data_IF_767718739194
#
_entry.id   IF_767718739194
#
_cell.length_a   1.000
_cell.length_b   1.000
_cell.length_c   1.000
_cell.angle_alpha   90.00
_cell.angle_beta   90.00
_cell.angle_gamma   90.00
#
_symmetry.space_group_name_H-M   'P 1'
#
loop_
_entity.id
_entity.type
_entity.pdbx_description
1 polymer ?
#
# COMPACT_ATOMS: atom_id res chain seq x y z
N UNK A 1 18.74 9.68 8.61
CA UNK A 1 18.14 10.79 8.65
C UNK A 1 18.34 11.85 7.64
N UNK A 2 19.61 12.10 7.12
CA UNK A 2 19.93 12.93 6.27
C UNK A 2 19.47 12.19 4.66
N UNK A 3 19.01 11.12 4.38
CA UNK A 3 18.63 10.41 3.11
C UNK A 3 17.07 10.88 3.28
N UNK A 4 16.09 10.43 4.47
CA UNK A 4 15.17 11.04 4.11
C UNK A 4 14.29 12.77 4.22
N UNK A 5 15.55 13.31 4.81
CA UNK A 5 15.55 15.05 3.79
C UNK A 5 15.85 15.23 2.72
N UNK A 6 16.95 14.70 1.94
CA UNK A 6 17.21 14.70 0.90
C UNK A 6 16.07 14.26 -0.09
N UNK A 7 15.23 13.29 -0.09
CA UNK A 7 14.04 12.88 -0.79
C UNK A 7 13.24 13.26 -0.20
N UNK A 8 12.58 13.96 0.58
CA UNK A 8 11.69 14.88 1.19
C UNK A 8 12.09 16.45 -0.09
N UNK A 9 12.64 16.96 -0.10
CA UNK A 9 13.61 17.80 -0.87
C UNK A 9 12.97 17.72 -2.15
N UNK A 10 13.75 16.23 -3.36
CA UNK A 10 13.32 15.91 -4.26
C UNK A 10 11.81 15.96 -4.85
N UNK A 11 11.36 15.57 -3.32
CA UNK A 11 9.34 15.46 -3.64
C UNK A 11 8.88 16.74 -3.92
N UNK A 12 9.66 18.12 -2.45
CA UNK A 12 8.81 19.24 -2.78
C UNK A 12 9.06 19.68 -4.29
N UNK A 13 10.53 19.43 -4.92
CA UNK A 13 10.74 20.28 -6.10
C UNK A 13 9.84 19.68 -7.10
N UNK A 14 9.44 18.50 -6.89
CA UNK A 14 8.31 17.63 -8.08
C UNK A 14 7.21 18.34 -7.93
N UNK A 15 6.62 18.02 -6.83
CA UNK A 15 5.90 18.96 -5.91
C UNK A 15 4.88 20.61 -6.87
N UNK A 16 6.20 21.27 -7.01
CA UNK A 16 5.83 23.08 -6.98
C UNK A 16 5.59 22.77 -8.70
N UNK A 17 5.97 22.03 -9.98
CA UNK A 17 5.37 22.15 -11.40
C UNK A 17 3.82 21.58 -11.53
N UNK A 18 3.70 20.38 -10.45
CA UNK A 18 2.47 19.76 -10.40
C UNK A 18 1.28 20.33 -10.48
N UNK A 19 1.38 21.96 -9.20
CA UNK A 19 0.66 22.69 -8.67
C UNK A 19 0.57 23.73 -9.75
N UNK A 20 1.40 24.29 -10.64
CA UNK A 20 1.67 24.76 -11.58
C UNK A 20 0.65 24.35 -12.62
N UNK A 21 0.84 23.17 -13.39
CA UNK A 21 0.03 22.97 -14.11
C UNK A 21 -1.78 22.51 -13.80
N UNK A 22 -1.41 22.21 -12.86
CA UNK A 22 -3.41 22.14 -12.30
C UNK A 22 -4.28 23.38 -12.52
N UNK A 23 -3.52 24.63 -12.67
CA UNK A 23 -3.89 25.77 -13.14
C UNK A 23 -4.35 26.28 -14.54
N UNK A 24 -3.31 25.31 -15.18
CA UNK A 24 -3.17 25.49 -16.71
C UNK A 24 -4.33 24.49 -17.20
N UNK A 25 -4.42 23.78 -16.56
CA UNK A 25 -5.22 22.43 -17.34
C UNK A 25 -6.71 23.26 -17.36
N UNK A 26 -7.26 23.70 -16.71
CA UNK A 26 -8.78 24.11 -15.59
C UNK A 26 -9.01 25.49 -17.10
N UNK A 27 -7.82 26.19 -17.52
CA UNK A 27 -8.39 27.30 -18.48
C UNK A 27 -8.41 26.80 -19.90
N UNK A 28 -7.75 25.52 -20.52
CA UNK A 28 -7.96 24.83 -21.54
C UNK A 28 -9.07 24.11 -21.63
N UNK A 29 -9.50 23.91 -21.06
CA UNK A 29 -11.05 23.11 -20.68
C UNK A 29 -12.24 23.33 -21.08
N UNK A 30 -12.15 25.04 -20.68
CA UNK A 30 -13.14 26.22 -20.67
C UNK A 30 -12.94 26.44 -22.44
N UNK A 31 -12.35 26.44 -23.05
CA UNK A 31 -11.92 26.73 -24.66
C UNK A 31 -12.47 25.58 -25.79
N UNK A 32 -12.20 23.77 -25.06
CA UNK A 32 -12.25 23.19 -25.79
C UNK A 32 -14.01 22.99 -25.96
N UNK A 33 -15.22 23.22 -25.14
CA UNK A 33 -16.27 23.40 -25.03
C UNK A 33 -16.90 24.16 -26.59
N UNK A 34 -16.10 24.83 -27.12
CA UNK A 34 -16.47 25.71 -28.69
C UNK A 34 -16.14 24.85 -29.66
N UNK A 35 -14.97 23.72 -29.67
CA UNK A 35 -14.84 23.28 -31.14
C UNK A 35 -15.09 21.95 -31.51
N UNK A 36 -16.91 21.84 -30.77
CA UNK A 36 -17.40 20.08 -31.35
C UNK A 36 -17.86 20.03 -32.23
N UNK A 37 -17.94 20.96 -33.50
CA UNK A 37 -18.60 21.30 -34.74
C UNK A 37 -18.09 20.77 -35.91
N UNK A 38 -16.88 19.62 -35.63
CA UNK A 38 -16.20 19.30 -37.07
C UNK A 38 -15.53 17.63 -36.15
N UNK A 39 -16.83 16.95 -36.69
CA UNK A 39 -15.91 15.24 -36.06
C UNK A 39 -15.98 14.66 -37.71
N UNK A 40 -14.35 15.09 -38.13
CA UNK A 40 -13.69 14.35 -38.93
C UNK A 40 -14.11 12.79 -38.88
N UNK A 41 -14.82 11.91 -39.73
CA UNK A 41 -14.74 10.65 -39.98
C UNK A 41 -13.57 10.04 -39.78
N UNK A 42 -12.41 9.88 -40.03
CA UNK A 42 -11.07 9.66 -40.83
C UNK A 42 -10.22 9.78 -39.49
N UNK A 43 -10.26 10.45 -38.44
CA UNK A 43 -9.36 10.40 -37.10
C UNK A 43 -9.28 8.66 -36.22
N UNK A 44 -7.54 8.29 -36.05
CA UNK A 44 -7.93 6.95 -35.32
C UNK A 44 -8.69 7.47 -33.94
N UNK A 45 -9.59 6.56 -33.32
CA UNK A 45 -10.31 6.23 -32.48
C UNK A 45 -9.38 6.94 -31.34
N UNK A 46 -8.06 6.44 -30.73
CA UNK A 46 -7.71 7.05 -29.69
C UNK A 46 -7.51 8.68 -30.19
N UNK A 47 -7.05 8.91 -30.80
CA UNK A 47 -6.88 10.55 -31.09
C UNK A 47 -8.17 11.35 -30.35
N UNK A 48 -9.32 10.93 -31.07
CA UNK A 48 -10.84 11.32 -30.59
C UNK A 48 -11.23 11.05 -28.98
N UNK A 49 -10.56 10.25 -28.17
CA UNK A 49 -10.06 10.43 -27.23
C UNK A 49 -9.88 11.32 -25.90
N UNK A 50 -8.90 11.68 -26.88
CA UNK A 50 -7.75 13.02 -25.86
C UNK A 50 -8.82 14.22 -26.32
N UNK A 51 -9.67 14.54 -27.13
CA UNK A 51 -9.91 15.60 -28.02
C UNK A 51 -11.31 16.09 -27.14
N UNK A 52 -12.36 14.72 -27.08
CA UNK A 52 -13.33 14.79 -26.21
C UNK A 52 -13.27 14.67 -24.67
N UNK A 53 -12.42 14.30 -23.90
CA UNK A 53 -12.34 14.26 -22.51
C UNK A 53 -12.50 15.20 -21.59
N UNK A 54 -13.55 14.73 -20.82
CA UNK A 54 -13.95 16.25 -19.77
C UNK A 54 -15.19 17.04 -20.21
N UNK A 55 -15.86 16.81 -21.52
CA UNK A 55 -16.41 17.08 -21.88
C UNK A 55 -17.86 16.94 -21.21
N UNK A 56 -18.49 17.57 -19.92
CA UNK A 56 -19.85 17.14 -19.74
C UNK A 56 -21.31 16.83 -20.84
N UNK A 57 -21.60 15.59 -20.91
CA UNK A 57 -22.81 15.49 -21.88
C UNK A 57 -24.17 15.84 -21.71
N UNK A 58 -24.05 16.77 -22.45
CA UNK A 58 -25.66 16.85 -23.22
C UNK A 58 -26.25 15.70 -23.52
N UNK A 59 -27.38 15.20 -23.55
CA UNK A 59 -27.77 13.99 -24.05
C UNK A 59 -27.47 13.73 -25.74
N UNK A 60 -27.84 15.10 -26.43
CA UNK A 60 -27.50 15.35 -27.84
C UNK A 60 -25.85 15.14 -27.94
N UNK A 61 -25.08 15.15 -27.05
CA UNK A 61 -23.50 15.07 -27.48
C UNK A 61 -23.48 13.69 -27.02
N UNK A 62 -24.24 12.95 -26.77
CA UNK A 62 -23.30 11.43 -25.90
C UNK A 62 -24.45 10.63 -27.31
N UNK A 63 -25.41 11.20 -28.25
CA UNK A 63 -25.81 10.37 -28.85
C UNK A 63 -25.08 10.45 -30.57
N UNK A 64 -24.57 11.12 -30.23
CA UNK A 64 -23.50 11.91 -31.62
C UNK A 64 -22.18 11.74 -31.26
N UNK A 65 -21.65 11.03 -30.31
CA UNK A 65 -20.84 10.52 -30.01
C UNK A 65 -20.72 8.71 -30.02
N UNK A 66 -21.88 8.11 -29.59
CA UNK A 66 -22.26 6.54 -30.30
C UNK A 66 -22.60 6.67 -31.65
N UNK A 67 -22.74 7.33 -32.27
CA UNK A 67 -22.91 7.63 -34.37
C UNK A 67 -21.81 7.55 -34.56
N UNK A 68 -20.60 8.30 -33.59
CA UNK A 68 -18.93 8.42 -34.30
C UNK A 68 -18.00 7.30 -34.12
N UNK A 69 -18.25 7.14 -32.93
CA UNK A 69 -17.60 5.65 -32.15
C UNK A 69 -17.96 3.97 -32.79
N UNK A 70 -19.71 4.08 -33.35
CA UNK A 70 -20.09 2.85 -33.50
C UNK A 70 -19.31 2.03 -32.66
N UNK A 71 -19.72 0.60 -33.34
CA UNK A 71 -18.56 -0.32 -32.45
C UNK A 71 -17.32 -0.27 -31.41
N UNK A 72 -16.96 1.20 -31.53
CA UNK A 72 -15.72 1.07 -30.28
C UNK A 72 -16.12 1.95 -29.43
N UNK A 73 -17.53 2.57 -29.33
CA UNK A 73 -18.31 3.60 -28.51
C UNK A 73 -17.76 3.12 -26.93
N UNK A 74 -17.62 1.80 -26.30
CA UNK A 74 -17.54 1.09 -25.41
C UNK A 74 -16.12 1.45 -24.59
N UNK A 75 -15.19 1.49 -25.61
CA UNK A 75 -13.78 2.08 -25.51
C UNK A 75 -13.37 3.33 -25.02
N UNK A 76 -14.41 4.02 -25.51
CA UNK A 76 -14.33 5.80 -25.21
C UNK A 76 -15.29 5.60 -24.23
N UNK A 77 -16.12 5.11 -23.72
CA UNK A 77 -16.29 5.35 -22.95
C UNK A 77 -16.56 4.42 -21.11
N UNK A 78 -15.44 3.91 -21.15
CA UNK A 78 -14.77 3.04 -20.36
C UNK A 78 -13.57 4.52 -20.22
N UNK A 79 -12.49 4.39 -21.10
CA UNK A 79 -11.54 5.77 -20.90
C UNK A 79 -11.93 7.00 -20.35
N UNK A 80 -13.20 7.50 -20.83
CA UNK A 80 -13.71 8.66 -20.53
C UNK A 80 -14.41 8.79 -19.16
N UNK A 81 -13.99 7.21 -18.40
CA UNK A 81 -15.28 7.00 -17.03
C UNK A 81 -16.51 7.34 -17.37
N UNK A 82 -17.48 7.71 -18.27
CA UNK A 82 -18.99 7.53 -18.02
C UNK A 82 -19.69 6.18 -18.39
N UNK A 83 -18.86 4.92 -17.90
CA UNK A 83 -19.76 3.84 -18.41
C UNK A 83 -20.71 3.91 -17.44
N UNK A 84 -22.24 4.10 -17.81
CA UNK A 84 -22.73 4.25 -17.30
C UNK A 84 -23.34 2.27 -17.66
N UNK A 85 -23.68 1.56 -16.97
CA UNK A 85 -23.87 0.10 -17.31
C UNK A 85 -25.35 -0.06 -17.12
N UNK A 86 -26.06 0.59 -17.20
CA UNK A 86 -27.58 0.43 -17.66
C UNK A 86 -28.34 0.85 -19.48
N UNK A 87 -27.00 1.33 -20.01
CA UNK A 87 -26.99 1.47 -21.42
C UNK A 87 -27.14 0.49 -22.06
N UNK A 88 -28.21 -0.39 -22.26
CA UNK A 88 -28.26 -1.35 -23.06
C UNK A 88 -28.03 -1.05 -24.45
N UNK A 89 -27.98 0.46 -24.87
CA UNK A 89 -27.85 0.23 -26.34
C UNK A 89 -26.20 0.45 -27.03
N UNK A 90 -25.18 -0.01 -25.78
CA UNK A 90 -24.04 -0.08 -26.09
C UNK A 90 -23.59 -1.49 -26.42
N UNK A 91 -23.18 -1.99 -27.70
CA UNK A 91 -22.55 -3.64 -28.22
C UNK A 91 -21.40 -3.75 -27.10
N UNK A 92 -20.85 -4.42 -25.93
CA UNK A 92 -19.64 -4.86 -25.14
C UNK A 92 -19.31 -6.18 -25.73
N UNK A 93 -18.07 -6.22 -25.62
CA UNK A 93 -17.82 -7.24 -25.97
C UNK A 93 -17.43 -8.64 -24.90
N UNK A 94 -18.00 -9.65 -24.76
CA UNK A 94 -18.97 -10.75 -23.89
C UNK A 94 -17.66 -10.41 -22.47
N UNK A 95 -16.60 -10.47 -22.43
CA UNK A 95 -15.41 -10.28 -21.44
C UNK A 95 -15.70 -9.08 -20.91
N UNK A 96 -15.86 -8.12 -21.39
CA UNK A 96 -16.27 -6.70 -21.30
C UNK A 96 -17.54 -6.14 -20.27
N UNK A 97 -18.28 -7.08 -20.79
CA UNK A 97 -19.62 -7.27 -20.21
C UNK A 97 -19.52 -7.80 -18.69
N UNK A 98 -19.02 -9.10 -19.06
CA UNK A 98 -18.77 -9.88 -17.73
C UNK A 98 -17.75 -8.92 -16.73
N UNK A 99 -16.79 -8.59 -17.13
CA UNK A 99 -15.99 -7.78 -15.91
C UNK A 99 -16.90 -6.71 -15.61
N UNK A 100 -17.57 -5.27 -16.47
CA UNK A 100 -18.77 -4.73 -15.64
C UNK A 100 -20.00 -5.37 -14.73
N UNK A 101 -20.61 -6.78 -15.66
CA UNK A 101 -21.30 -6.82 -14.40
C UNK A 101 -21.08 -7.38 -13.20
N UNK A 102 -19.78 -8.10 -13.21
CA UNK A 102 -19.17 -8.36 -11.74
C UNK A 102 -18.93 -6.65 -10.88
N UNK A 103 -18.53 -6.25 -11.49
CA UNK A 103 -18.26 -4.69 -10.92
C UNK A 103 -19.29 -4.10 -10.18
N UNK A 104 -20.58 -3.80 -11.04
CA UNK A 104 -21.59 -3.61 -10.77
C UNK A 104 -22.28 -4.40 -9.13
N UNK A 105 -21.96 -5.66 -9.88
CA UNK A 105 -22.83 -6.11 -8.45
C UNK A 105 -21.67 -6.26 -7.30
N UNK A 106 -20.33 -6.00 -7.45
CA UNK A 106 -19.71 -5.45 -6.42
C UNK A 106 -20.00 -4.63 -6.10
N UNK A 107 -20.43 -3.30 -6.91
CA UNK A 107 -20.24 -2.01 -6.37
C UNK A 107 -21.59 -1.56 -5.54
N UNK A 108 -22.59 -2.52 -5.91
CA UNK A 108 -24.05 -2.49 -5.32
C UNK A 108 -23.86 -3.14 -4.13
N UNK A 109 -23.45 -4.39 -3.69
CA UNK A 109 -23.26 -5.13 -2.70
C UNK A 109 -22.40 -4.43 -1.89
N UNK A 110 -20.62 -3.73 -2.28
CA UNK A 110 -19.81 -3.75 -0.90
C UNK A 110 -19.59 -2.70 -0.86
N UNK A 111 -20.17 -1.62 -2.08
CA UNK A 111 -19.90 0.01 -2.07
C UNK A 111 -20.90 0.68 -1.73
N UNK A 112 -21.86 0.50 -0.98
CA UNK A 112 -23.05 1.53 -0.35
C UNK A 112 -22.62 2.74 1.03
N UNK A 113 -22.98 3.62 0.38
CA UNK A 113 -22.38 4.69 1.53
C UNK A 113 -23.32 4.96 1.86
N UNK A 114 -23.38 6.16 3.23
CA UNK A 114 -24.41 7.31 3.60
C UNK A 114 -23.60 8.69 3.45
N UNK A 115 -24.12 9.21 1.80
CA UNK A 115 -23.82 10.34 1.52
C UNK A 115 -23.60 11.42 2.42
N UNK A 116 -24.47 11.51 3.38
CA UNK A 116 -23.81 12.81 4.87
C UNK A 116 -22.66 12.20 5.19
N UNK A 117 -21.88 11.40 5.14
CA UNK A 117 -20.82 11.11 5.45
C UNK A 117 -19.39 10.63 4.29
N UNK A 118 -19.79 9.78 3.57
CA UNK A 118 -19.03 9.62 2.43
C UNK A 118 -19.53 9.53 1.03
N UNK A 119 -18.67 10.20 0.11
CA UNK A 119 -19.51 10.56 -1.40
C UNK A 119 -17.92 10.26 -2.04
N UNK A 120 -18.30 9.79 -3.50
CA UNK A 120 -17.47 8.99 -4.63
C UNK A 120 -16.54 10.77 -4.95
N UNK A 121 -15.34 10.44 -5.62
CA UNK A 121 -14.84 11.61 -6.14
C UNK A 121 -15.37 11.76 -7.74
N UNK A 122 -16.56 11.45 -7.82
CA UNK A 122 -16.98 11.15 -9.38
C UNK A 122 -15.82 10.89 -9.98
N UNK A 123 -14.61 10.66 -10.04
CA UNK A 123 -13.76 10.61 -11.28
C UNK A 123 -12.54 9.12 -10.90
N UNK A 124 -12.73 8.36 -12.33
CA UNK A 124 -12.91 6.87 -12.58
C UNK A 124 -10.85 6.44 -12.70
N UNK A 125 -10.55 8.00 -12.88
CA UNK A 125 -9.06 7.61 -13.27
C UNK A 125 -8.20 8.18 -12.05
N UNK A 126 -7.17 7.50 -11.90
CA UNK A 126 -6.23 8.32 -11.39
C UNK A 126 -4.43 8.09 -11.07
N UNK A 127 -3.37 9.19 -11.14
CA UNK A 127 -2.34 9.24 -11.37
C UNK A 127 -1.87 9.40 -10.35
N UNK A 128 -0.38 8.83 -9.62
CA UNK A 128 -0.14 8.77 -8.89
C UNK A 128 1.04 8.63 -8.76
N UNK A 129 2.11 9.58 -7.83
CA UNK A 129 3.30 9.68 -7.49
C UNK A 129 3.57 9.19 -6.33
N UNK A 130 4.39 8.17 -5.86
CA UNK A 130 4.66 8.03 -4.51
C UNK A 130 5.72 8.01 -4.22
N UNK A 131 6.50 8.21 -3.06
CA UNK A 131 7.61 7.89 -2.41
C UNK A 131 7.52 7.05 -1.20
N UNK A 132 8.07 6.09 -0.97
CA UNK A 132 8.19 4.80 -0.34
C UNK A 132 9.25 3.81 0.18
N UNK A 133 8.95 5.11 2.09
CA UNK A 133 10.18 4.15 2.42
C UNK A 133 10.30 3.17 3.57
N UNK A 134 10.77 2.03 3.91
CA UNK A 134 10.14 1.32 4.51
C UNK A 134 11.62 0.36 5.47
N UNK A 135 11.37 0.22 6.42
CA UNK A 135 12.93 -0.77 6.92
C UNK A 135 12.13 -1.80 8.02
N UNK A 136 12.50 -2.74 8.35
CA UNK A 136 12.25 -3.84 9.17
C UNK A 136 12.99 -3.53 10.51
N UNK A 137 12.57 -3.77 11.59
CA UNK A 137 13.25 -3.93 13.52
C UNK A 137 13.11 -5.52 13.22
N UNK A 138 14.02 -5.87 13.88
CA UNK A 138 13.86 -7.52 14.89
C UNK A 138 14.37 -7.24 16.16
N UNK A 139 13.74 -8.20 17.15
CA UNK A 139 14.05 -8.32 18.52
C UNK A 139 14.15 -9.75 18.90
N UNK A 140 15.30 -9.84 19.15
CA UNK A 140 15.78 -11.63 19.44
C UNK A 140 16.11 -12.04 20.40
N UNK A 141 15.69 -12.48 21.18
CA UNK A 141 15.57 -12.85 22.67
C UNK A 141 16.01 -14.69 22.80
N UNK A 142 16.73 -15.35 23.07
CA UNK A 142 17.86 -16.68 22.94
C UNK A 142 17.44 -17.21 24.63
N UNK A 143 17.96 -18.27 24.45
CA UNK A 143 17.48 -19.56 25.75
C UNK A 143 18.21 -18.61 26.88
N UNK A 144 19.47 -18.54 26.85
CA UNK A 144 20.84 -18.09 27.26
C UNK A 144 20.58 -16.60 27.99
N UNK A 145 18.96 -15.70 27.66
CA UNK A 145 18.92 -14.67 28.42
C UNK A 145 19.57 -13.57 26.90
N UNK A 146 20.82 -13.95 26.06
CA UNK A 146 20.99 -13.10 25.39
C UNK A 146 19.89 -12.85 24.52
N UNK A 147 19.81 -11.14 24.59
CA UNK A 147 19.39 -10.08 23.26
C UNK A 147 20.18 -9.47 22.19
N UNK A 148 19.20 -10.17 21.34
CA UNK A 148 20.03 -9.44 19.74
C UNK A 148 19.08 -8.36 19.15
N UNK A 149 19.24 -7.38 19.06
CA UNK A 149 18.55 -6.47 18.13
C UNK A 149 19.07 -6.07 16.93
N UNK A 150 18.15 -5.82 15.73
CA UNK A 150 18.74 -5.27 14.50
C UNK A 150 17.49 -4.05 13.88
N UNK A 151 18.13 -3.89 12.86
CA UNK A 151 17.21 -3.19 11.82
C UNK A 151 17.73 -3.23 10.83
N UNK A 152 16.93 -3.49 9.48
CA UNK A 152 17.33 -2.74 8.49
C UNK A 152 17.78 -1.20 7.89
N UNK A 153 18.84 -1.32 6.82
CA UNK A 153 18.86 0.04 6.30
C UNK A 153 17.13 0.56 5.94
N UNK A 154 17.17 2.10 5.84
CA UNK A 154 15.38 2.35 5.46
C UNK A 154 15.75 1.99 3.81
N UNK A 155 14.94 1.47 3.23
CA UNK A 155 14.68 1.09 1.91
C UNK A 155 13.79 2.84 1.04
N UNK A 156 14.19 3.84 0.34
CA UNK A 156 13.88 4.25 -0.50
C UNK A 156 13.31 3.89 -1.85
N UNK A 157 12.22 4.20 -1.89
CA UNK A 157 11.62 3.96 -3.46
C UNK A 157 10.58 4.89 -4.05
N UNK A 158 10.93 5.38 -5.42
CA UNK A 158 10.32 6.49 -6.20
C UNK A 158 9.35 5.99 -7.11
N UNK A 159 8.13 5.84 -7.68
CA UNK A 159 7.22 5.18 -8.32
C UNK A 159 6.31 6.05 -8.21
N UNK A 160 5.64 5.63 -10.19
CA UNK A 160 4.43 5.81 -9.91
C UNK A 160 3.31 5.19 -9.92
N UNK A 161 1.95 5.08 -10.29
CA UNK A 161 0.96 4.36 -10.54
C UNK A 161 -0.43 5.04 -11.28
N UNK A 162 -0.84 4.46 -12.00
CA UNK A 162 -2.01 4.65 -12.79
C UNK A 162 -3.46 3.89 -12.39
N UNK A 163 -3.94 4.05 -11.96
CA UNK A 163 -5.08 3.28 -11.41
C UNK A 163 -6.64 3.97 -12.41
N UNK A 164 -7.76 2.67 -12.58
CA UNK A 164 -9.02 2.71 -13.33
C UNK A 164 -9.95 1.88 -12.06
N UNK A 165 -10.69 3.19 -11.62
CA UNK A 165 -11.53 2.26 -10.63
C UNK A 165 -10.77 1.56 -9.60
N UNK A 166 -11.05 0.29 -9.36
CA UNK A 166 -10.60 -0.39 -8.28
C UNK A 166 -9.49 -1.16 -8.74
N UNK A 167 -8.75 -0.73 -10.08
CA UNK A 167 -7.56 -1.42 -10.25
C UNK A 167 -6.63 -0.39 -10.66
N UNK A 168 -5.01 -1.00 -9.76
CA UNK A 168 -4.06 -0.11 -9.84
C UNK A 168 -2.54 -0.86 -10.59
N UNK A 169 -2.10 -0.37 -11.27
CA UNK A 169 -0.90 -0.43 -12.00
C UNK A 169 0.21 0.38 -11.54
N UNK A 170 1.00 -0.40 -10.87
CA UNK A 170 2.42 0.85 -10.70
C UNK A 170 3.94 0.26 -10.68
N UNK A 171 4.67 1.06 -10.71
CA UNK A 171 5.79 0.87 -10.75
C UNK A 171 7.01 1.07 -9.82
N UNK A 172 7.47 0.83 -8.77
CA UNK A 172 8.38 1.43 -7.89
C UNK A 172 9.84 0.92 -7.88
N UNK A 173 11.38 2.10 -8.58
CA UNK A 173 12.54 2.03 -8.37
C UNK A 173 13.21 2.12 -7.32
N UNK A 174 14.06 1.55 -6.87
CA UNK A 174 15.01 1.54 -5.40
C UNK A 174 15.84 2.85 -5.61
N UNK A 175 15.96 4.31 -4.98
CA UNK A 175 16.93 4.86 -5.92
C UNK A 175 17.67 4.84 -4.37
N UNK A 176 18.42 3.77 -3.58
CA UNK A 176 19.28 4.09 -2.88
C UNK A 176 20.62 3.98 -3.17
N UNK A 177 20.67 2.82 -4.34
CA UNK A 177 21.47 2.78 -5.38
C UNK A 177 21.63 3.90 -5.86
N UNK A 178 21.68 5.31 -6.21
CA UNK A 178 21.65 6.64 -6.83
C UNK A 178 22.64 7.41 -6.08
N UNK A 179 22.54 7.04 -4.59
CA UNK A 179 23.64 7.74 -3.82
C UNK A 179 24.04 7.20 -3.06
N UNK A 180 24.82 6.20 -3.64
CA UNK A 180 26.43 5.32 -3.26
C UNK A 180 26.09 4.59 -1.58
N UNK A 181 24.73 3.86 -1.80
CA UNK A 181 24.34 3.12 -0.32
C UNK A 181 24.77 1.53 -1.32
N UNK A 182 24.97 0.45 -0.48
CA UNK A 182 25.32 -0.75 -1.08
C UNK A 182 23.77 -1.27 -1.53
N UNK A 183 24.15 -1.92 -2.49
CA UNK A 183 22.57 -2.93 -3.15
C UNK A 183 21.73 -3.53 -2.13
N UNK A 184 20.84 -2.78 -1.53
CA UNK A 184 19.67 -3.59 -0.71
C UNK A 184 19.50 -4.28 -1.91
N UNK A 185 19.37 -5.26 -1.42
CA UNK A 185 18.64 -6.97 -2.57
C UNK A 185 17.06 -6.89 -1.30
N UNK A 186 16.23 -5.57 -1.62
CA UNK A 186 14.98 -6.13 -1.33
C UNK A 186 14.08 -6.03 -2.36
N UNK A 187 12.96 -6.82 -2.19
CA UNK A 187 12.04 -7.35 -3.20
C UNK A 187 10.59 -7.70 -2.30
N UNK A 188 9.99 -6.17 -2.67
CA UNK A 188 8.45 -6.27 -2.35
C UNK A 188 7.34 -6.24 -3.48
N UNK A 189 6.61 -6.39 -3.30
CA UNK A 189 5.12 -6.75 -4.03
C UNK A 189 3.93 -6.46 -3.13
N UNK A 190 3.11 -5.87 -3.24
CA UNK A 190 1.47 -5.74 -2.59
C UNK A 190 0.60 -5.41 -3.46
N UNK A 191 -0.58 -6.11 -2.85
CA UNK A 191 -1.73 -6.02 -4.19
C UNK A 191 -2.61 -5.71 -2.56
N UNK A 192 -3.45 -4.42 -3.32
CA UNK A 192 -4.48 -4.06 -2.15
C UNK A 192 -5.63 -3.61 -2.90
N UNK A 193 -6.68 -4.33 -2.09
CA UNK A 193 -8.10 -4.40 -2.70
C UNK A 193 -8.79 -3.26 -1.57
N UNK A 194 -9.26 -2.48 -1.65
CA UNK A 194 -10.08 -1.72 -0.58
C UNK A 194 -11.48 -1.45 -1.21
N UNK A 195 -12.78 -1.90 -1.04
CA UNK A 195 -14.61 -1.64 -0.82
C UNK A 195 -14.41 -0.34 0.20
N UNK A 196 -16.30 -0.53 0.21
CA UNK A 196 -16.86 -0.20 1.58
C UNK A 196 -16.64 -1.36 2.42
N UNK A 197 -17.55 -2.67 2.55
CA UNK A 197 -17.62 -3.18 3.27
C UNK A 197 -16.45 -4.21 4.06
N UNK A 198 -15.41 -4.49 2.80
CA UNK A 198 -13.92 -5.11 2.99
C UNK A 198 -12.99 -4.47 2.40
N UNK A 199 -11.51 -5.30 2.79
CA UNK A 199 -11.15 -4.92 2.37
C UNK A 199 -9.44 -6.20 2.40
N UNK A 200 -8.70 -5.72 1.23
CA UNK A 200 -7.87 -7.30 1.20
C UNK A 200 -6.63 -6.82 0.85
N UNK A 201 -5.77 -7.65 1.27
CA UNK A 201 -4.32 -7.11 1.11
C UNK A 201 -3.40 -8.36 1.02
N UNK A 202 -2.45 -8.41 0.28
CA UNK A 202 -1.60 -9.51 -0.14
C UNK A 202 -0.49 -8.91 -0.49
N UNK A 203 0.63 -9.74 0.29
CA UNK A 203 2.14 -9.14 0.24
C UNK A 203 3.25 -10.27 0.09
N UNK A 204 4.52 -10.01 -0.64
CA UNK A 204 5.30 -10.69 -0.76
C UNK A 204 6.51 -9.69 -0.34
N UNK A 205 7.08 -10.26 0.46
CA UNK A 205 8.54 -9.56 0.94
C UNK A 205 9.88 -10.35 0.98
N UNK A 206 10.83 -10.25 0.54
CA UNK A 206 12.23 -10.63 0.75
C UNK A 206 13.21 -10.07 0.81
N UNK A 207 14.31 -9.61 1.67
CA UNK A 207 15.10 -9.04 2.93
C UNK A 207 16.53 -10.19 2.52
N UNK A 208 17.21 -9.80 1.42
CA UNK A 208 18.73 -10.52 2.11
C UNK A 208 19.43 -9.57 1.82
N UNK A 209 19.27 -8.28 1.79
CA UNK A 209 20.46 -7.52 2.56
C UNK A 209 20.91 -7.77 3.88
N UNK A 210 22.27 -6.71 3.84
CA UNK A 210 22.47 -6.63 5.39
C UNK A 210 21.69 -5.68 5.99
N UNK A 211 21.44 -6.68 7.27
CA UNK A 211 21.28 -5.55 8.70
C UNK A 211 22.25 -4.71 9.81
N UNK A 212 22.02 -3.88 10.41
CA UNK A 212 22.62 -3.36 11.41
C UNK A 212 22.35 -3.88 12.77
N UNK A 213 23.25 -4.46 13.14
CA UNK A 213 23.21 -5.17 14.58
C UNK A 213 23.36 -3.69 15.50
N UNK A 214 22.68 -3.55 16.49
CA UNK A 214 22.63 -2.96 17.37
C UNK A 214 22.62 -3.06 18.99
N UNK A 215 22.64 -4.37 19.18
CA UNK A 215 22.52 -4.86 20.38
C UNK A 215 23.40 -6.56 20.77
N UNK A 216 23.71 -7.19 21.07
CA UNK A 216 24.02 -8.52 21.28
C UNK A 216 24.47 -8.57 22.44
N UNK A 217 23.73 -9.34 23.48
CA UNK A 217 23.52 -9.20 24.82
C UNK A 217 23.92 -8.34 25.70
N UNK A 218 24.81 -8.87 26.54
CA UNK A 218 25.77 -7.48 27.71
C UNK A 218 26.77 -7.11 27.07
N UNK A 219 27.23 -7.56 25.48
CA UNK A 219 28.17 -7.32 25.07
C UNK A 219 28.14 -5.62 24.58
N UNK A 220 29.14 -5.13 25.48
CA UNK A 220 29.26 -3.33 25.42
C UNK A 220 30.56 -2.91 25.02
N UNK A 221 30.70 -3.69 24.30
CA UNK A 221 32.31 -2.97 23.34
C UNK A 221 31.68 -2.07 22.36
N UNK A 222 31.39 -0.87 22.56
CA UNK A 222 31.22 0.41 22.55
C UNK A 222 31.14 0.65 21.11
N UNK A 223 32.52 0.16 20.89
CA UNK A 223 32.96 0.64 19.27
C UNK A 223 32.38 0.27 18.46
N UNK A 224 32.44 -1.40 18.38
CA UNK A 224 31.72 -2.00 17.57
C UNK A 224 30.32 -1.39 16.96
N UNK A 225 29.04 -1.22 18.81
CA UNK A 225 28.28 -1.49 17.87
C UNK A 225 27.63 -0.02 17.74
N UNK A 226 28.82 0.88 18.43
CA UNK A 226 28.35 2.72 17.87
C UNK A 226 28.82 2.79 16.73
N UNK A 227 29.47 2.38 15.73
CA UNK A 227 29.27 2.28 13.86
C UNK A 227 28.09 1.62 13.29
N UNK A 228 27.13 0.53 13.96
CA UNK A 228 26.17 0.35 13.30
C UNK A 228 26.97 -0.98 12.72
N UNK A 229 27.40 -2.28 13.20
CA UNK A 229 27.66 -3.52 12.59
C UNK A 229 27.17 -3.98 11.53
N UNK A 230 27.17 -4.24 10.44
CA UNK A 230 26.98 -4.23 9.08
C UNK A 230 27.01 -5.92 9.37
N UNK A 231 25.09 -6.60 9.82
CA UNK A 231 25.45 -7.94 9.80
C UNK A 231 25.10 -7.98 8.29
N UNK A 232 25.56 -9.14 7.36
CA UNK A 232 24.93 -10.04 6.29
C UNK A 232 24.19 -11.14 6.42
N UNK A 233 24.27 -11.73 7.97
CA UNK A 233 24.10 -13.30 8.33
C UNK A 233 22.18 -13.03 7.88
N UNK A 234 21.36 -12.04 8.05
CA UNK A 234 19.69 -12.26 8.33
C UNK A 234 19.39 -12.63 6.76
N UNK A 235 18.21 -13.53 6.59
CA UNK A 235 17.96 -13.41 5.45
C UNK A 235 16.32 -13.31 6.26
N UNK A 236 15.30 -12.90 5.37
CA UNK A 236 14.13 -12.60 5.70
C UNK A 236 13.22 -13.13 4.19
N UNK A 237 12.15 -13.80 4.51
CA UNK A 237 11.37 -14.01 3.54
C UNK A 237 9.77 -14.27 3.99
N UNK A 238 8.80 -13.27 3.00
CA UNK A 238 7.22 -12.88 4.02
C UNK A 238 6.34 -13.17 2.86
N UNK A 239 5.50 -13.89 2.92
CA UNK A 239 3.65 -13.35 1.96
C UNK A 239 2.85 -13.80 2.97
N UNK A 240 2.00 -13.04 2.33
CA UNK A 240 0.61 -12.73 3.34
C UNK A 240 -0.67 -12.35 2.39
N UNK A 241 -1.90 -13.14 3.29
CA UNK A 241 -2.75 -12.50 2.59
C UNK A 241 -3.78 -11.60 4.08
N UNK A 242 -4.28 -10.62 4.35
CA UNK A 242 -5.00 -9.93 5.35
C UNK A 242 -6.27 -9.87 4.33
N UNK A 243 -7.28 -10.24 5.08
CA UNK A 243 -8.98 -9.95 4.57
C UNK A 243 -9.70 -9.03 5.66
N UNK A 244 -10.05 -8.07 5.70
CA UNK A 244 -10.57 -6.98 6.77
C UNK A 244 -11.97 -6.81 6.32
N UNK A 245 -12.94 -6.80 7.30
CA UNK A 245 -14.34 -6.74 7.18
C UNK A 245 -14.43 -5.20 8.14
N UNK A 246 -15.38 -4.42 7.79
CA UNK A 246 -15.57 -3.06 7.63
C UNK A 246 -17.10 -3.06 8.59
N UNK A 247 -17.54 -2.86 10.10
CA UNK A 247 -18.90 -2.99 10.54
C UNK A 247 -19.68 -1.47 10.49
N UNK A 248 -18.88 -0.61 9.85
CA UNK A 248 -19.57 1.12 10.18
C UNK A 248 -19.40 1.60 8.53
N UNK A 249 -19.09 0.12 7.34
CA UNK A 249 -19.03 0.62 6.29
C UNK A 249 -19.92 1.66 5.63
N UNK A 250 -21.10 2.33 6.08
CA UNK A 250 -21.41 3.14 5.50
C UNK A 250 -21.09 4.47 5.65
N UNK A 251 -20.46 4.88 6.97
CA UNK A 251 -20.40 6.17 7.36
C UNK A 251 -18.55 6.22 7.02
N UNK A 252 -18.14 5.06 7.64
CA UNK A 252 -16.37 4.65 7.53
C UNK A 252 -15.87 4.84 6.30
N UNK A 253 -14.68 4.93 5.44
CA UNK A 253 -14.60 5.05 4.36
C UNK A 253 -13.09 4.70 4.87
N UNK A 254 -12.48 3.02 4.51
CA UNK A 254 -10.78 3.04 4.38
C UNK A 254 -10.48 3.62 3.02
N UNK A 255 -11.14 3.51 2.09
CA UNK A 255 -10.95 3.78 0.58
C UNK A 255 -10.75 5.71 0.55
N UNK A 256 -11.32 6.21 1.43
CA UNK A 256 -10.99 7.62 1.21
C UNK A 256 -9.34 7.96 2.09
N UNK A 257 -8.99 7.36 2.43
CA UNK A 257 -7.75 7.24 3.42
C UNK A 257 -6.36 6.83 3.08
N UNK A 258 -6.67 5.76 1.89
CA UNK A 258 -5.52 4.35 1.49
C UNK A 258 -5.61 4.37 0.29
N UNK A 259 -6.92 4.69 -0.54
CA UNK A 259 -7.27 4.14 -2.03
C UNK A 259 -7.18 5.85 -3.17
N UNK A 260 -7.84 6.86 -2.27
CA UNK A 260 -8.68 8.54 -2.65
C UNK A 260 -9.05 8.55 -3.34
N UNK A 261 -10.43 7.19 -3.13
CA UNK A 261 -11.64 7.51 -4.37
C UNK A 261 -12.58 7.33 -4.18
N UNK A 262 -12.62 8.03 -2.68
CA UNK A 262 -13.55 8.46 -1.58
C UNK A 262 -13.46 9.69 -1.10
N UNK A 263 -14.23 10.68 -0.77
CA UNK A 263 -14.42 11.57 -0.04
C UNK A 263 -15.12 11.13 1.61
N UNK A 264 -13.98 11.60 2.82
CA UNK A 264 -15.20 11.59 4.11
C UNK A 264 -15.54 12.95 4.57
N UNK A 265 -16.96 13.23 4.28
CA UNK A 265 -17.31 14.19 4.61
C UNK A 265 -17.23 14.74 6.05
N UNK A 266 -17.65 13.71 7.35
CA UNK A 266 -18.08 13.72 8.72
C UNK A 266 -17.04 12.80 9.19
N UNK A 267 -16.30 12.61 10.15
CA UNK A 267 -15.70 12.25 10.85
C UNK A 267 -16.44 10.72 11.09
N UNK A 268 -16.02 9.76 11.36
CA UNK A 268 -16.33 8.60 11.50
C UNK A 268 -15.57 7.13 11.80
N UNK A 269 -16.03 6.46 12.51
CA UNK A 269 -15.15 4.86 13.03
C UNK A 269 -15.70 4.43 12.65
N UNK A 270 -15.17 3.27 12.73
CA UNK A 270 -15.35 1.58 12.29
C UNK A 270 -14.87 0.56 13.59
N UNK A 271 -15.67 -0.46 13.94
CA UNK A 271 -14.69 -1.66 14.51
C UNK A 271 -14.41 -2.37 13.13
N UNK A 272 -13.26 -2.98 13.08
CA UNK A 272 -12.81 -4.07 12.09
C UNK A 272 -12.55 -5.46 12.49
N UNK A 273 -13.24 -6.27 12.03
CA UNK A 273 -12.54 -7.96 12.04
C UNK A 273 -11.42 -8.37 11.00
N UNK A 274 -11.34 -9.15 11.23
CA UNK A 274 -10.51 -10.30 10.16
C UNK A 274 -9.86 -11.03 10.13
N UNK A 275 -9.04 -11.94 9.33
CA UNK A 275 -8.19 -12.78 9.29
C UNK A 275 -6.71 -12.69 8.31
N UNK A 276 -6.25 -12.77 9.35
CA UNK A 276 -4.88 -13.02 8.73
C UNK A 276 -3.98 -14.42 8.37
N UNK A 277 -3.64 -14.55 7.17
CA UNK A 277 -2.85 -16.02 6.79
C UNK A 277 -1.23 -15.72 6.36
N UNK A 278 -0.59 -16.25 6.90
CA UNK A 278 1.33 -15.48 6.35
C UNK A 278 2.05 -16.33 6.80
N UNK A 279 2.99 -16.45 6.17
CA UNK A 279 4.40 -17.05 6.11
C UNK A 279 5.22 -16.69 6.15
N UNK A 280 6.16 -17.10 7.26
CA UNK A 280 7.56 -16.40 8.03
C UNK A 280 8.81 -17.19 7.42
N UNK A 281 9.78 -16.66 6.67
CA UNK A 281 11.02 -17.90 6.73
C UNK A 281 12.17 -16.97 6.90
N UNK A 282 12.51 -16.95 8.16
CA UNK A 282 13.67 -16.40 8.69
C UNK A 282 15.37 -16.88 9.09
N UNK A 283 16.09 -16.66 8.55
CA UNK A 283 17.33 -17.16 8.51
C UNK A 283 18.47 -16.23 9.55
N UNK A 284 19.23 -16.75 10.14
CA UNK A 284 20.20 -15.99 10.82
C UNK A 284 21.02 -16.94 10.95
N UNK A 285 22.42 -16.59 10.43
CA UNK A 285 23.86 -17.13 10.29
C UNK A 285 25.16 -16.03 11.12
N UNK A 286 25.10 -16.29 12.73
CA UNK A 286 25.53 -15.69 13.44
C UNK A 286 27.01 -16.32 13.37
N UNK A 287 27.49 -17.12 12.53
CA UNK A 287 29.37 -16.78 11.82
C UNK A 287 29.70 -15.83 11.42
N UNK A 288 28.88 -15.18 10.71
CA UNK A 288 29.67 -13.73 9.74
C UNK A 288 30.08 -12.58 11.00
N UNK A 289 29.62 -13.35 12.19
CA UNK A 289 30.02 -12.06 13.27
C UNK A 289 31.62 -11.98 13.82
N UNK A 290 32.33 -11.10 14.01
CA UNK A 290 33.50 -10.80 14.39
C UNK A 290 34.46 -12.25 15.34
N UNK A 291 35.14 -12.59 15.50
CA UNK A 291 35.93 -13.89 15.82
C UNK A 291 35.56 -13.39 17.93
N UNK A 292 35.62 -12.31 18.38
CA UNK A 292 35.69 -12.23 19.79
C UNK A 292 34.23 -12.03 19.95
N UNK A 293 33.35 -11.42 18.87
CA UNK A 293 31.57 -11.84 19.62
C UNK A 293 31.04 -12.80 19.14
N UNK A 294 31.71 -13.66 18.15
CA UNK A 294 31.40 -15.01 18.00
C UNK A 294 31.43 -16.04 18.61
N UNK A 295 32.52 -16.02 19.97
CA UNK A 295 32.84 -16.88 20.48
C UNK A 295 31.98 -16.98 22.24
N UNK A 296 31.32 -15.58 22.20
CA UNK A 296 30.83 -15.43 23.42
C UNK A 296 28.93 -16.27 22.87
N UNK A 297 29.29 -16.74 21.80
CA UNK A 297 27.81 -17.61 21.34
C UNK A 297 28.20 -19.07 21.02
N UNK A 298 27.56 -19.72 22.10
CA UNK A 298 27.43 -21.20 21.97
C UNK A 298 27.48 -21.85 20.21
N UNK A 299 28.59 -23.01 19.70
CA UNK A 299 28.65 -23.25 18.50
C UNK A 299 27.23 -23.93 18.20
N UNK A 300 26.48 -24.46 19.05
CA UNK A 300 24.95 -24.70 18.55
C UNK A 300 23.80 -23.55 18.51
N UNK A 301 24.08 -22.88 19.09
CA UNK A 301 23.63 -21.43 18.98
C UNK A 301 23.71 -20.22 17.67
N UNK A 302 24.70 -20.58 16.80
CA UNK A 302 24.89 -19.55 16.13
C UNK A 302 24.48 -19.46 14.75
N UNK A 303 23.41 -20.32 14.36
CA UNK A 303 22.62 -20.67 13.48
C UNK A 303 20.89 -20.86 13.76
N UNK A 304 20.05 -20.27 13.38
CA UNK A 304 19.02 -20.10 13.67
C UNK A 304 18.34 -20.19 11.79
N UNK A 305 16.93 -20.86 11.58
CA UNK A 305 16.22 -21.14 10.75
C UNK A 305 14.39 -20.81 11.38
N UNK A 306 13.95 -20.47 11.12
CA UNK A 306 12.67 -20.14 11.89
C UNK A 306 11.51 -20.12 10.86
N UNK A 307 11.00 -20.95 10.78
CA UNK A 307 9.66 -20.93 9.22
C UNK A 307 8.84 -21.30 10.00
N UNK A 308 8.04 -20.66 9.55
CA UNK A 308 6.38 -21.04 10.54
C UNK A 308 5.10 -20.36 9.31
N UNK A 309 4.10 -20.61 9.39
CA UNK A 309 2.80 -20.25 9.45
C UNK A 309 2.30 -19.55 10.51
N UNK A 310 1.45 -18.39 10.01
CA UNK A 310 0.93 -17.91 11.34
C UNK A 310 -0.37 -17.32 10.55
N UNK A 311 -1.40 -17.41 11.71
CA UNK A 311 -3.13 -17.72 11.41
C UNK A 311 -3.45 -17.26 12.60
N UNK A 312 -4.16 -15.54 12.61
CA UNK A 312 -4.98 -14.92 13.22
C UNK A 312 -5.80 -14.44 12.96
N UNK A 313 -6.72 -14.16 14.28
CA UNK A 313 -8.13 -13.67 14.06
C UNK A 313 -7.56 -12.17 14.33
N UNK A 314 -8.56 -10.80 13.53
CA UNK A 314 -7.86 -9.58 13.99
C UNK A 314 -9.32 -8.30 14.51
N UNK A 315 -9.12 -8.16 15.60
CA UNK A 315 -9.50 -7.15 16.06
C UNK A 315 -9.48 -5.85 16.32
N UNK A 316 -9.87 -4.68 15.95
CA UNK A 316 -9.76 -3.26 15.58
C UNK A 316 -10.64 -2.17 15.38
N UNK A 317 -10.05 -1.29 15.29
CA UNK A 317 -11.11 -0.06 15.78
C UNK A 317 -9.92 1.02 14.61
N UNK A 318 -10.82 1.67 13.11
CA UNK A 318 -10.12 2.75 12.49
C UNK A 318 -11.05 4.23 12.82
N UNK A 319 -10.61 4.71 12.70
CA UNK A 319 -11.13 6.38 12.81
C UNK A 319 -10.95 7.31 11.56
N UNK A 320 -11.67 8.03 11.43
CA UNK A 320 -11.82 8.82 10.07
C UNK A 320 -11.71 9.95 10.39
N UNK A 321 -10.73 11.16 10.94
CA UNK A 321 -11.00 12.92 11.55
C UNK A 321 -11.06 13.11 10.90
N UNK A 322 -12.22 14.29 10.09
CA UNK A 322 -11.90 15.60 9.02
C UNK A 322 -12.56 16.78 10.14
N UNK A 323 -10.90 17.45 10.26
CA UNK A 323 -10.85 18.43 11.64
C UNK A 323 -10.81 19.89 10.37
N UNK A 324 -10.57 19.58 9.14
CA UNK A 324 -10.90 21.01 8.28
C UNK A 324 -11.58 20.54 7.20
N UNK A 325 -11.88 21.53 6.58
CA UNK A 325 -12.43 20.91 5.24
C UNK A 325 -11.69 20.52 4.09
N UNK A 326 -11.59 19.46 3.47
CA UNK A 326 -10.37 18.77 2.95
C UNK A 326 -9.31 18.00 3.51
N UNK A 327 -9.20 17.72 5.21
CA UNK A 327 -8.35 17.78 5.76
C UNK A 327 -8.52 15.85 6.36
N UNK A 328 -8.31 15.07 5.91
CA UNK A 328 -8.42 13.90 6.61
C UNK A 328 -7.02 13.32 7.05
N UNK A 329 -7.09 13.08 8.78
CA UNK A 329 -6.64 11.86 9.58
C UNK A 329 -7.13 10.54 9.66
N UNK A 330 -6.64 9.90 9.10
CA UNK A 330 -7.22 8.25 9.74
C UNK A 330 -5.96 7.66 10.63
N UNK A 331 -6.49 6.90 11.88
CA UNK A 331 -5.65 6.15 12.52
C UNK A 331 -6.59 4.87 12.58
N UNK A 332 -5.34 4.18 12.64
CA UNK A 332 -6.14 2.65 12.61
C UNK A 332 -5.52 1.90 13.73
N UNK A 333 -5.83 0.96 13.98
CA UNK A 333 -4.97 0.03 15.17
C UNK A 333 -5.93 -1.32 15.25
N UNK A 334 -5.10 -2.31 15.17
CA UNK A 334 -5.69 -3.96 14.87
C UNK A 334 -5.02 -5.11 15.31
N UNK A 335 -4.89 -5.46 16.54
CA UNK A 335 -4.66 -6.48 16.83
C UNK A 335 -4.73 -7.63 16.70
N UNK A 336 -3.80 -8.33 16.59
CA UNK A 336 -4.06 -9.71 16.10
C UNK A 336 -3.88 -11.00 16.99
N UNK A 337 -4.81 -11.92 17.57
CA UNK A 337 -4.25 -13.05 18.15
C UNK A 337 -4.71 -14.88 17.34
N UNK A 338 -3.53 -15.34 17.42
CA UNK A 338 -3.97 -16.49 16.54
C UNK A 338 -2.81 -17.19 17.08
N UNK A 339 -2.30 -18.87 15.67
CA UNK A 339 -1.31 -19.44 16.60
C UNK A 339 -0.48 -19.33 14.96
N UNK A 340 1.14 -19.50 15.42
CA UNK A 340 1.92 -19.61 14.94
C UNK A 340 2.46 -21.88 14.37
N UNK A 341 1.97 -22.13 13.18
CA UNK A 341 2.45 -23.61 12.96
C UNK A 341 3.75 -23.67 12.84
N UNK A 342 4.34 -24.15 13.37
CA UNK A 342 6.39 -23.99 13.32
C UNK A 342 6.26 -25.08 12.19
N UNK A 343 6.78 -25.52 10.92
CA UNK A 343 7.49 -26.02 10.06
C UNK A 343 8.77 -26.73 10.12
N UNK A 344 9.61 -26.17 11.21
CA UNK A 344 11.19 -26.52 11.37
C UNK A 344 10.94 -27.54 12.52
N UNK A 345 10.13 -28.08 12.90
CA UNK A 345 9.78 -28.98 14.56
C UNK A 345 11.16 -29.83 14.50
N UNK A 346 12.25 -29.79 15.55
CA UNK A 346 12.42 -31.11 16.26
C UNK A 346 11.37 -31.49 17.25
N UNK A 347 11.68 -32.81 17.51
CA UNK A 347 10.51 -33.86 18.10
C UNK A 347 10.21 -33.31 19.81
N UNK A 348 11.42 -31.93 19.89
CA UNK A 348 10.95 -31.93 21.09
C UNK A 348 10.16 -30.13 21.31
N UNK A 349 9.88 -29.54 20.38
CA UNK A 349 8.92 -28.37 20.17
C UNK A 349 7.75 -27.99 19.88
N UNK A 350 6.83 -27.40 20.60
CA UNK A 350 5.46 -27.25 20.21
C UNK A 350 4.92 -26.88 18.93
N UNK A 351 4.72 -27.74 18.20
CA UNK A 351 3.63 -26.76 16.76
C UNK A 351 3.31 -25.74 16.48
N UNK A 352 2.10 -25.52 17.83
CA UNK A 352 1.38 -24.79 17.64
C UNK A 352 1.55 -23.81 18.75
N UNK A 353 1.76 -22.67 18.77
CA UNK A 353 2.42 -21.30 19.44
C UNK A 353 1.45 -20.19 19.23
N UNK A 354 1.09 -19.93 20.21
CA UNK A 354 0.32 -18.87 20.48
C UNK A 354 1.33 -17.25 20.02
N UNK A 355 0.60 -16.62 18.75
CA UNK A 355 1.17 -15.32 18.26
C UNK A 355 -0.31 -14.19 18.66
N UNK A 356 0.95 -13.42 19.03
CA UNK A 356 0.70 -11.74 19.15
C UNK A 356 0.77 -10.84 18.13
N UNK A 357 -0.04 -10.48 17.44
CA UNK A 357 0.44 -9.41 15.89
C UNK A 357 0.34 -8.41 16.02
N UNK A 358 0.30 -7.34 15.54
CA UNK A 358 -0.05 -6.32 15.73
C UNK A 358 -0.54 -5.22 14.16
N UNK A 359 -1.01 -4.58 13.66
CA UNK A 359 -1.18 -3.81 12.38
C UNK A 359 -1.52 -2.33 12.81
N UNK A 360 -0.77 -1.57 12.70
CA UNK A 360 -1.26 -0.37 12.98
C UNK A 360 -0.64 0.77 11.70
N UNK A 361 -1.85 1.73 11.22
CA UNK A 361 -1.79 2.49 10.01
C UNK A 361 -2.37 3.91 10.42
N UNK A 362 -2.22 5.06 9.82
CA UNK A 362 -1.98 6.53 9.89
C UNK A 362 -1.95 7.16 8.48
N UNK A 363 -2.98 7.63 8.16
CA UNK A 363 -2.90 8.39 7.27
C UNK A 363 -3.43 9.65 7.47
N UNK A 364 -2.52 11.13 6.66
CA UNK A 364 -3.16 12.30 6.67
C UNK A 364 -3.07 12.72 5.01
N UNK A 365 -4.56 12.99 4.77
CA UNK A 365 -4.89 13.24 3.83
C UNK A 365 -5.19 14.76 3.17
N UNK A 366 -4.72 15.85 2.18
CA UNK A 366 -5.55 16.27 2.30
C UNK A 366 -5.57 16.62 0.84
N UNK A 367 -7.31 16.89 0.44
CA UNK A 367 -7.29 16.99 -0.59
C UNK A 367 -7.88 18.48 -1.49
N UNK A 368 -7.61 18.69 -2.74
CA UNK A 368 -7.65 19.93 -3.29
C UNK A 368 -8.47 19.59 -4.74
N UNK A 369 -9.34 19.88 -5.05
CA UNK A 369 -10.24 19.70 -6.38
C UNK A 369 -9.88 17.99 -6.44
N UNK A 370 -9.65 17.99 -7.93
CA UNK A 370 -9.13 16.92 -8.60
C UNK A 370 -7.26 16.43 -8.07
N UNK A 371 -6.44 16.84 -7.15
CA UNK A 371 -5.43 16.49 -6.73
C UNK A 371 -5.69 15.91 -5.28
N UNK A 372 -4.86 15.24 -4.66
CA UNK A 372 -4.63 14.74 -3.28
C UNK A 372 -3.22 14.58 -3.08
N UNK A 373 -2.77 14.85 -1.64
CA UNK A 373 -1.61 14.53 -0.82
C UNK A 373 -1.50 13.86 -0.21
N UNK A 374 -0.73 12.90 0.52
CA UNK A 374 -1.28 12.09 1.98
C UNK A 374 0.20 11.74 2.06
N UNK A 375 0.03 11.85 3.59
CA UNK A 375 1.56 11.33 4.61
C UNK A 375 0.69 9.84 5.55
N UNK A 376 1.44 8.82 4.53
CA UNK A 376 1.29 7.72 5.45
C UNK A 376 1.78 7.03 6.17
N UNK A 377 1.80 6.23 7.33
CA UNK A 377 2.36 5.51 7.65
C UNK A 377 1.76 3.90 8.29
N UNK A 378 2.72 2.99 8.45
CA UNK A 378 2.06 2.24 8.11
C UNK A 378 3.33 1.03 9.32
N UNK A 379 3.04 0.25 10.60
CA UNK A 379 3.51 -0.48 10.99
C UNK A 379 2.90 -2.09 11.17
N UNK A 380 3.79 -3.38 10.69
CA UNK A 380 2.92 -4.59 11.22
C UNK A 380 4.17 -5.05 11.88
N UNK A 381 3.29 -5.73 12.64
CA UNK A 381 4.49 -6.24 13.73
C UNK A 381 4.27 -7.71 14.26
N UNK A 382 4.94 -8.64 13.75
CA UNK A 382 4.89 -10.21 14.26
C UNK A 382 5.21 -10.33 15.68
N UNK A 383 5.27 -11.24 16.21
CA UNK A 383 5.55 -11.96 17.51
C UNK A 383 5.58 -13.56 17.27
N UNK A 384 6.69 -14.36 17.26
CA UNK A 384 6.57 -15.77 17.23
C UNK A 384 7.33 -15.70 18.75
N UNK A 385 6.89 -16.67 19.75
CA UNK A 385 7.54 -16.87 21.44
C UNK A 385 7.43 -18.66 21.34
N UNK A 386 8.48 -18.76 20.72
CA UNK A 386 9.16 -20.68 20.90
C UNK A 386 9.79 -20.96 22.29
N UNK A 387 9.67 -21.84 22.01
CA UNK A 387 10.38 -22.76 23.32
C UNK A 387 12.18 -22.36 23.38
N UNK A 388 12.52 -21.81 21.70
CA UNK A 388 13.89 -21.81 22.05
C UNK A 388 14.23 -20.67 21.88
N UNK A 389 13.34 -19.88 21.47
CA UNK A 389 13.60 -18.37 21.13
C UNK A 389 12.35 -17.41 21.15
N UNK A 390 12.65 -16.51 21.41
CA UNK A 390 11.32 -15.12 21.27
C UNK A 390 11.59 -13.95 20.40
N UNK A 391 11.19 -14.36 18.88
CA UNK A 391 11.01 -12.97 18.14
C UNK A 391 10.09 -12.52 17.67
N UNK A 392 10.27 -10.85 18.27
CA UNK A 392 9.67 -9.78 17.20
C UNK A 392 10.05 -9.46 16.23
N UNK A 393 9.15 -9.02 14.90
CA UNK A 393 9.64 -8.52 14.20
C UNK A 393 8.96 -7.64 13.37
N UNK A 394 9.02 -6.46 13.20
CA UNK A 394 8.17 -5.50 12.54
C UNK A 394 8.66 -4.94 11.57
N UNK A 395 7.67 -4.55 10.49
CA UNK A 395 8.15 -3.69 9.00
C UNK A 395 7.14 -2.38 9.34
N UNK A 396 8.01 -1.27 9.29
CA UNK A 396 7.85 0.29 9.13
C UNK A 396 7.58 0.64 7.94
N UNK A 397 6.59 1.53 7.60
CA UNK A 397 7.17 2.56 6.12
C UNK A 397 5.78 3.41 6.42
N UNK A 398 6.87 4.27 5.94
CA UNK A 398 5.81 5.81 5.73
C UNK A 398 6.39 6.18 4.14
N UNK A 399 5.30 6.61 3.27
CA UNK A 399 4.79 7.04 2.18
C UNK A 399 4.25 8.47 1.81
N UNK A 400 5.10 9.18 1.38
CA UNK A 400 4.10 10.53 0.22
C UNK A 400 3.96 10.33 -0.73
N UNK A 401 2.58 10.57 -0.72
CA UNK A 401 1.97 10.50 -2.10
C UNK A 401 1.54 11.54 -2.84
N UNK A 402 1.26 12.28 -3.83
CA UNK A 402 0.85 13.10 -4.31
C UNK A 402 -0.14 12.15 -5.49
N UNK A 403 -1.22 12.93 -6.01
CA UNK A 403 -2.01 11.97 -6.78
C UNK A 403 -3.16 13.43 -8.33
N UNK A 404 -3.50 12.82 -8.82
CA UNK A 404 -4.72 13.74 -9.71
C UNK A 404 -5.32 12.78 -9.49
N UNK A 405 -7.11 12.67 -9.66
CA UNK A 405 -7.79 12.09 -10.50
C UNK A 405 -8.47 12.93 -11.73
N UNK A 406 -9.18 12.13 -12.65
CA UNK A 406 -9.61 12.52 -13.74
C UNK A 406 -10.77 11.58 -14.72
#
# INVERSE_FOLDING_TARGET
MKLIYRTLLIMLYLFVPLIALGDTIEESVSDSVRQVHEIKKNDKWYNQIWKYRGVESDSILEDSLKVAFGKNYWKWAILSGKLDLRDDDVEYPKFVKFCLDVYNWGSRTFNTYDTAYVVGTGKKWKLMLKNDNWFNTYHLRLPTGIRVDMHSDVACNIGGSISYMAASLGYMYNIDNLFGGERMKHKKWEFQFTCALIAFDAYYSKNTGSTNLTRLGSYTDYNLFKSNYNFSGLKLESYGIDLYYFFNNKKYSQSAAYSYSKYQKRSAGSAIAGVTISRQDIRMDFNDLPVDVREELPQDKRNYHIKYNDYCLMVGYGYNWVFRKNWLLNVTGIPCLGFNHNLNVTSEDNRNILSLNFKAKIALVYNHNNFFYSLNGKADGHLFNGSQYKLMNSVENIALIAGFRF
#
